data_IF_669855068804
#
_entry.id   IF_669855068804
#
_cell.length_a   1.000
_cell.length_b   1.000
_cell.length_c   1.000
_cell.angle_alpha   90.00
_cell.angle_beta   90.00
_cell.angle_gamma   90.00
#
_symmetry.space_group_name_H-M   'P 1'
#
loop_
_entity.id
_entity.type
_entity.pdbx_description
1 polymer ?
#
# COMPACT_ATOMS: atom_id res chain seq x y z
N UNK A 1 9.09 -16.67 -4.62
CA UNK A 1 10.89 -16.42 -3.97
C UNK A 1 10.93 -17.55 -3.65
N UNK A 2 11.87 -18.27 -3.14
CA UNK A 2 12.40 -19.50 -2.41
C UNK A 2 12.83 -19.03 -1.34
N UNK A 3 12.64 -19.93 -0.16
CA UNK A 3 13.36 -19.92 1.10
C UNK A 3 13.91 -19.07 1.89
N UNK A 4 14.72 -19.01 1.28
CA UNK A 4 16.58 -18.53 1.62
C UNK A 4 16.42 -16.66 1.17
N UNK A 5 15.97 -16.51 0.24
CA UNK A 5 15.79 -14.86 -0.13
C UNK A 5 15.15 -14.11 0.85
N UNK A 6 14.44 -14.36 2.11
CA UNK A 6 13.99 -13.71 3.16
C UNK A 6 15.33 -13.34 4.69
N UNK A 7 16.57 -14.24 4.16
CA UNK A 7 17.70 -14.06 5.36
C UNK A 7 18.14 -12.93 4.68
N UNK A 8 18.50 -12.00 5.68
CA UNK A 8 19.12 -10.58 5.84
C UNK A 8 20.95 -11.26 5.34
N UNK A 9 21.01 -9.97 4.96
CA UNK A 9 22.93 -9.85 4.35
C UNK A 9 23.41 -9.07 5.86
N UNK A 10 23.93 -10.01 6.39
CA UNK A 10 24.83 -9.26 7.32
C UNK A 10 25.87 -8.24 6.96
N UNK A 11 26.51 -6.89 6.24
CA UNK A 11 27.36 -6.59 6.04
C UNK A 11 28.50 -6.06 6.79
N UNK A 12 29.66 -5.99 7.13
CA UNK A 12 31.24 -6.05 7.16
C UNK A 12 30.80 -5.18 8.82
N UNK A 13 30.24 -4.27 8.80
CA UNK A 13 29.96 -3.27 9.74
C UNK A 13 28.72 -4.18 10.73
N UNK A 14 28.11 -5.22 10.70
CA UNK A 14 27.66 -5.52 11.42
C UNK A 14 26.11 -5.18 10.91
N UNK A 15 25.48 -4.19 10.13
CA UNK A 15 24.40 -3.74 9.35
C UNK A 15 23.83 -5.13 8.60
N UNK A 16 22.63 -5.26 9.11
CA UNK A 16 21.61 -6.30 7.88
C UNK A 16 20.93 -5.52 7.11
N UNK A 17 20.91 -5.60 5.88
CA UNK A 17 20.04 -5.57 4.78
C UNK A 17 19.72 -6.65 4.03
N UNK A 18 18.85 -6.35 3.29
CA UNK A 18 17.77 -7.55 2.25
C UNK A 18 19.17 -7.50 1.46
N UNK A 19 18.69 -9.08 1.47
CA UNK A 19 19.88 -9.88 0.56
C UNK A 19 19.85 -9.48 -1.52
N UNK A 20 18.58 -9.20 -1.54
CA UNK A 20 18.38 -9.46 -2.92
C UNK A 20 18.70 -7.65 -2.99
N UNK A 21 18.40 -6.78 -2.45
CA UNK A 21 19.08 -5.27 -2.94
C UNK A 21 19.65 -4.39 -2.45
N UNK A 22 20.65 -4.99 -1.43
CA UNK A 22 21.23 -4.56 -0.28
C UNK A 22 21.06 -3.38 0.22
N UNK A 23 19.82 -3.40 0.51
CA UNK A 23 19.85 -1.42 0.90
C UNK A 23 18.91 -2.33 2.83
N UNK A 24 19.12 -1.61 3.61
CA UNK A 24 19.10 -1.39 5.11
C UNK A 24 17.25 -1.41 5.70
N UNK A 25 16.76 -0.66 4.46
CA UNK A 25 15.49 -0.26 4.11
C UNK A 25 15.20 -0.54 2.68
N UNK A 26 14.20 -1.30 2.18
CA UNK A 26 14.00 -2.04 1.10
C UNK A 26 12.20 -1.96 1.07
N UNK A 27 12.03 -0.51 0.12
CA UNK A 27 10.36 -1.27 -0.13
C UNK A 27 10.13 -2.23 -1.33
N UNK A 28 11.05 -2.81 -1.44
CA UNK A 28 10.91 -4.12 -2.25
C UNK A 28 10.86 -5.83 -2.07
N UNK A 29 11.53 -5.54 -0.98
CA UNK A 29 11.29 -6.87 0.21
C UNK A 29 10.30 -6.37 1.18
N UNK A 30 9.82 -5.06 1.55
CA UNK A 30 9.31 -4.85 2.41
C UNK A 30 9.98 -5.12 3.82
N UNK A 31 10.89 -4.85 3.90
CA UNK A 31 11.75 -5.25 5.07
C UNK A 31 12.61 -4.08 5.62
N UNK A 32 12.63 -3.45 7.10
CA UNK A 32 13.16 -2.58 7.35
C UNK A 32 14.07 -3.09 8.44
N UNK A 33 15.69 -2.86 8.09
CA UNK A 33 16.95 -2.93 9.37
C UNK A 33 17.13 -1.91 9.80
N UNK A 34 16.56 -0.62 10.32
CA UNK A 34 17.28 0.45 10.39
C UNK A 34 16.93 0.29 12.12
N UNK A 35 16.40 -0.55 12.31
CA UNK A 35 16.22 -0.72 13.95
C UNK A 35 17.42 -1.29 14.69
N UNK A 36 18.39 -1.79 14.03
CA UNK A 36 19.45 -2.29 14.23
C UNK A 36 20.60 -1.05 14.48
N UNK A 37 20.37 -0.05 14.02
CA UNK A 37 21.04 0.73 14.23
C UNK A 37 21.20 1.70 15.55
N UNK A 38 19.77 1.57 16.12
CA UNK A 38 20.05 1.99 17.38
C UNK A 38 20.28 1.09 18.13
N UNK A 39 20.45 -0.54 17.98
CA UNK A 39 20.91 -1.44 19.00
C UNK A 39 22.13 -1.39 19.05
N UNK A 40 23.07 -1.18 17.92
CA UNK A 40 24.52 -1.01 17.73
C UNK A 40 25.07 0.27 18.72
N UNK A 41 24.05 0.91 18.78
CA UNK A 41 24.53 2.54 19.59
C UNK A 41 24.29 2.29 21.13
N UNK A 42 23.48 1.42 21.23
CA UNK A 42 23.59 0.78 22.64
C UNK A 42 24.34 0.11 23.27
N UNK A 43 25.02 -0.97 22.14
CA UNK A 43 25.99 -1.70 22.69
C UNK A 43 27.14 -0.95 23.11
N UNK A 44 27.18 0.31 22.23
CA UNK A 44 28.52 1.18 22.91
C UNK A 44 28.33 1.49 24.04
N UNK A 45 26.94 1.33 24.70
CA UNK A 45 27.07 2.01 26.01
C UNK A 45 26.78 1.00 27.42
N UNK A 46 26.95 -0.16 26.99
CA UNK A 46 26.93 -1.45 27.83
C UNK A 46 28.75 -1.58 28.27
N UNK A 47 29.17 -0.88 29.06
CA UNK A 47 30.19 -1.23 29.56
C UNK A 47 30.22 -0.84 31.41
N UNK A 48 29.00 -0.30 31.96
CA UNK A 48 28.72 0.37 33.15
C UNK A 48 27.38 -0.31 33.76
N UNK A 49 27.79 -1.11 34.43
CA UNK A 49 26.36 -1.55 35.23
C UNK A 49 26.69 -3.03 35.49
N UNK A 50 26.38 -3.77 36.74
CA UNK A 50 27.14 -5.30 36.84
C UNK A 50 25.48 -6.02 37.81
N UNK A 51 25.18 -6.96 37.60
CA UNK A 51 24.24 -8.00 38.76
C UNK A 51 23.35 -7.73 39.14
N UNK A 52 22.03 -8.09 39.16
CA UNK A 52 21.82 -9.57 40.26
C UNK A 52 20.53 -10.06 39.84
N UNK A 53 20.67 -11.16 40.37
CA UNK A 53 18.93 -12.30 40.32
C UNK A 53 18.28 -12.30 40.17
N UNK A 54 17.13 -13.23 39.55
CA UNK A 54 16.05 -14.32 39.96
C UNK A 54 14.62 -13.80 40.52
N UNK A 55 13.70 -13.54 40.50
CA UNK A 55 12.51 -14.80 40.80
C UNK A 55 11.60 -14.68 40.13
N UNK A 56 10.73 -15.89 40.09
CA UNK A 56 9.27 -16.31 39.02
C UNK A 56 8.15 -16.24 39.52
N UNK A 57 7.12 -16.19 38.87
CA UNK A 57 5.96 -16.54 38.69
C UNK A 57 4.94 -15.87 37.57
N UNK A 58 4.23 -16.96 37.15
CA UNK A 58 3.33 -17.05 35.49
C UNK A 58 2.68 -15.96 35.62
N UNK A 59 2.79 -14.79 35.45
CA UNK A 59 1.74 -13.56 34.91
C UNK A 59 1.37 -13.13 33.68
N UNK A 60 -0.43 -13.41 33.54
CA UNK A 60 -1.14 -13.08 32.58
C UNK A 60 -0.47 -11.46 31.86
N UNK A 61 -0.42 -10.62 32.63
CA UNK A 61 1.02 -9.42 32.54
C UNK A 61 1.93 -10.11 31.57
N UNK A 62 2.74 -10.69 31.77
CA UNK A 62 4.32 -11.37 31.10
C UNK A 62 3.55 -11.57 29.16
N UNK A 63 2.50 -12.33 29.33
CA UNK A 63 1.60 -12.57 27.95
C UNK A 63 1.04 -10.90 27.57
N UNK A 64 0.69 -10.21 27.90
CA UNK A 64 0.56 -8.89 27.67
C UNK A 64 2.14 -8.20 27.24
N UNK A 65 2.72 -8.48 27.95
CA UNK A 65 4.38 -7.53 27.94
C UNK A 65 4.89 -8.31 26.95
N UNK A 66 4.74 -9.57 26.65
CA UNK A 66 5.37 -10.20 24.93
C UNK A 66 4.85 -10.11 24.01
N UNK A 67 3.21 -9.39 24.21
CA UNK A 67 2.71 -9.47 22.73
C UNK A 67 3.22 -7.29 22.71
N UNK A 68 3.32 -6.79 23.82
CA UNK A 68 3.80 -5.28 23.85
C UNK A 68 5.68 -5.34 23.71
N UNK A 69 6.14 -6.10 23.85
CA UNK A 69 7.75 -6.28 23.59
C UNK A 69 8.10 -6.84 22.21
N UNK A 70 6.98 -7.09 21.66
CA UNK A 70 7.21 -8.08 19.94
C UNK A 70 7.19 -7.10 19.05
N UNK A 71 6.31 -5.91 18.94
CA UNK A 71 6.04 -4.77 18.12
C UNK A 71 7.02 -3.96 18.91
N UNK A 72 7.84 -3.25 18.04
CA UNK A 72 8.58 -2.35 18.37
C UNK A 72 7.59 -1.54 17.75
N UNK A 73 7.10 -0.46 18.51
CA UNK A 73 6.54 0.74 18.42
C UNK A 73 6.85 2.13 18.23
N UNK A 74 8.36 1.75 18.21
CA UNK A 74 9.05 3.09 18.40
C UNK A 74 9.88 3.60 17.05
N UNK A 75 8.84 4.23 16.16
CA UNK A 75 9.35 5.00 15.06
C UNK A 75 9.80 5.97 15.82
N UNK A 76 11.01 6.86 15.44
CA UNK A 76 11.73 7.49 15.97
C UNK A 76 11.01 8.63 15.60
N UNK A 77 10.81 10.14 15.87
CA UNK A 77 9.96 11.24 15.06
C UNK A 77 10.55 12.06 14.30
N UNK A 78 10.18 12.08 13.12
CA UNK A 78 11.02 12.88 12.22
C UNK A 78 11.13 12.73 11.06
N UNK A 79 10.86 11.05 10.33
CA UNK A 79 10.82 11.00 9.08
C UNK A 79 9.59 10.12 8.45
N UNK A 80 9.13 10.84 7.49
CA UNK A 80 7.80 10.08 6.60
C UNK A 80 8.21 8.62 6.50
N UNK A 81 6.40 8.30 6.57
CA UNK A 81 6.00 6.79 6.29
C UNK A 81 6.08 6.17 5.11
N UNK A 82 6.31 7.28 4.24
CA UNK A 82 6.47 7.18 2.80
C UNK A 82 8.22 8.20 2.16
N UNK A 83 8.76 7.29 1.38
CA UNK A 83 9.68 7.49 1.13
C UNK A 83 9.60 8.14 -0.46
N UNK A 84 10.01 9.04 -1.19
CA UNK A 84 10.03 9.62 -2.39
C UNK A 84 11.14 8.48 -3.09
N UNK A 85 10.99 7.89 -4.47
CA UNK A 85 11.77 6.71 -5.13
C UNK A 85 12.91 7.50 -5.72
N UNK A 86 12.72 8.61 -5.69
CA UNK A 86 13.59 9.33 -6.97
C UNK A 86 15.22 9.67 -5.85
N UNK A 87 15.24 8.30 -4.91
CA UNK A 87 16.60 8.59 -4.19
C UNK A 87 17.42 7.06 -4.18
N UNK A 88 16.34 6.11 -4.54
CA UNK A 88 16.66 4.33 -5.06
C UNK A 88 17.49 4.21 -6.33
N UNK A 89 18.54 3.88 -6.59
CA UNK A 89 18.88 3.29 -7.84
C UNK A 89 18.43 2.36 -7.92
N UNK A 90 18.11 2.69 -9.35
CA UNK A 90 17.33 1.96 -10.72
C UNK A 90 18.13 0.62 -10.59
N UNK A 91 17.01 -0.41 -10.08
CA UNK A 91 17.80 -1.98 -10.16
C UNK A 91 16.93 -2.99 -10.23
N UNK A 92 15.82 -2.29 -10.51
CA UNK A 92 14.80 -4.28 -10.42
C UNK A 92 13.84 -3.38 -11.45
N UNK A 93 13.47 -4.18 -12.67
CA UNK A 93 12.45 -4.65 -13.62
C UNK A 93 10.67 -4.31 -12.66
N UNK A 94 11.28 -4.81 -11.45
CA UNK A 94 9.91 -4.30 -10.65
C UNK A 94 9.42 -3.47 -11.14
N UNK A 95 9.69 -2.05 -10.85
CA UNK A 95 8.86 -0.59 -10.42
C UNK A 95 9.09 -0.20 -12.22
N UNK A 96 8.90 -0.51 -13.32
CA UNK A 96 9.04 0.19 -14.75
C UNK A 96 7.22 -0.02 -14.78
N UNK A 97 6.76 1.39 -14.78
CA UNK A 97 5.46 1.43 -15.13
C UNK A 97 5.04 0.83 -16.60
N UNK A 98 4.31 0.17 -16.64
CA UNK A 98 4.23 -0.55 -17.97
C UNK A 98 2.21 -0.18 -18.38
N UNK A 99 2.74 -0.22 -19.92
CA UNK A 99 0.93 0.05 -20.20
C UNK A 99 0.52 -1.31 -20.41
N UNK A 100 -0.61 -1.70 -20.07
CA UNK A 100 -1.37 -2.90 -19.27
C UNK A 100 -2.35 -3.36 -20.50
N UNK A 101 -2.32 -4.72 -21.35
CA UNK A 101 -3.11 -5.01 -22.74
C UNK A 101 -4.44 -5.50 -22.03
N UNK A 102 -4.92 -5.89 -21.00
CA UNK A 102 -5.98 -6.07 -20.05
C UNK A 102 -5.83 -8.11 -20.38
N UNK A 103 -4.93 -8.29 -20.44
CA UNK A 103 -4.79 -9.80 -20.43
C UNK A 103 -5.37 -10.39 -18.90
N UNK A 104 -5.60 -9.77 -18.09
CA UNK A 104 -5.56 -9.98 -16.69
C UNK A 104 -7.02 -9.09 -16.10
N UNK A 105 -7.89 -9.20 -15.70
CA UNK A 105 -8.72 -7.96 -15.30
C UNK A 105 -9.43 -8.57 -14.07
N UNK A 106 -8.96 -7.62 -12.99
CA UNK A 106 -9.82 -7.91 -11.46
C UNK A 106 -11.42 -8.30 -11.64
N UNK A 107 -11.32 -8.98 -10.62
CA UNK A 107 -12.46 -9.57 -10.66
C UNK A 107 -13.76 -9.02 -9.16
N UNK A 108 -14.58 -9.32 -8.83
CA UNK A 108 -15.37 -8.33 -8.12
C UNK A 108 -15.34 -9.55 -7.03
N UNK A 109 -15.21 -8.72 -5.70
CA UNK A 109 -15.20 -9.52 -4.40
C UNK A 109 -16.62 -9.89 -4.28
N UNK A 110 -17.16 -10.73 -3.56
CA UNK A 110 -18.58 -11.12 -3.19
C UNK A 110 -17.89 -11.16 -1.89
N UNK A 111 -18.63 -10.78 -0.85
CA UNK A 111 -18.52 -11.12 0.69
C UNK A 111 -19.68 -12.52 0.89
N UNK A 112 -19.44 -13.30 1.28
CA UNK A 112 -20.03 -13.80 2.49
C UNK A 112 -21.40 -13.59 2.82
N UNK A 113 -21.61 -12.58 3.59
CA UNK A 113 -22.19 -12.00 4.30
C UNK A 113 -22.51 -10.38 4.02
N UNK A 114 -23.42 -9.77 4.66
CA UNK A 114 -24.13 -8.67 4.41
C UNK A 114 -22.94 -7.58 5.64
N UNK A 115 -22.03 -8.67 5.92
CA UNK A 115 -21.21 -7.63 6.88
C UNK A 115 -20.39 -6.54 6.81
N UNK A 116 -20.19 -5.38 7.27
CA UNK A 116 -18.93 -4.44 6.76
C UNK A 116 -17.57 -5.20 6.91
N UNK A 117 -17.12 -4.50 6.38
CA UNK A 117 -15.30 -4.38 5.66
C UNK A 117 -14.77 -5.13 6.94
N UNK A 118 -14.83 -3.97 8.18
CA UNK A 118 -14.37 -4.33 9.04
C UNK A 118 -14.11 -5.68 10.29
N UNK A 119 -15.61 -6.09 9.90
CA UNK A 119 -16.33 -7.38 10.80
C UNK A 119 -15.96 -8.75 9.75
N UNK A 120 -15.56 -8.57 8.62
CA UNK A 120 -14.82 -9.83 7.75
C UNK A 120 -13.37 -9.68 7.71
N UNK A 121 -12.51 -8.29 7.64
CA UNK A 121 -11.57 -8.11 7.43
C UNK A 121 -10.75 -7.28 9.28
N UNK A 122 -10.80 -7.63 10.39
CA UNK A 122 -10.37 -6.75 11.28
C UNK A 122 -8.89 -6.94 11.43
N UNK A 123 -8.84 -5.89 12.16
CA UNK A 123 -6.94 -5.78 12.45
C UNK A 123 -6.27 -7.44 12.60
N UNK A 124 -5.44 -7.65 12.29
CA UNK A 124 -4.69 -8.74 12.14
C UNK A 124 -3.06 -8.72 12.10
N UNK A 125 -2.38 -9.32 12.76
CA UNK A 125 -0.93 -9.62 12.59
C UNK A 125 -0.53 -10.35 11.45
N UNK A 126 0.02 -9.39 10.38
CA UNK A 126 0.88 -9.79 8.86
C UNK A 126 1.97 -10.49 9.86
N UNK A 127 2.40 -11.27 9.60
CA UNK A 127 3.57 -12.19 10.12
C UNK A 127 4.73 -12.65 9.61
N UNK A 128 4.79 -12.38 8.26
CA UNK A 128 5.86 -12.24 6.96
C UNK A 128 6.29 -11.14 7.10
N UNK A 129 5.87 -9.60 7.18
CA UNK A 129 6.50 -8.88 7.27
C UNK A 129 7.30 -9.08 7.97
N UNK A 130 8.67 -7.93 8.35
CA UNK A 130 9.82 -7.39 8.66
C UNK A 130 9.61 -6.42 9.05
N UNK A 131 9.54 -5.23 10.30
CA UNK A 131 9.24 -5.93 11.49
C UNK A 131 7.15 -6.52 11.11
N UNK A 132 6.43 -7.43 11.76
CA UNK A 132 5.29 -8.01 11.85
C UNK A 132 4.31 -6.75 11.80
N UNK A 133 3.39 -6.42 11.16
CA UNK A 133 2.27 -5.89 10.73
C UNK A 133 1.69 -5.61 10.96
N UNK A 134 0.40 -4.79 11.71
CA UNK A 134 -1.00 -4.95 11.66
C UNK A 134 -1.42 -4.05 10.13
N UNK A 135 -2.73 -5.02 9.83
CA UNK A 135 -3.31 -5.47 8.62
C UNK A 135 -4.68 -5.42 8.67
N UNK A 136 -5.78 -5.47 7.67
CA UNK A 136 -6.89 -5.49 7.66
C UNK A 136 -7.01 -6.80 7.18
N UNK A 137 -6.66 -7.92 8.10
CA UNK A 137 -6.74 -9.65 7.25
C UNK A 137 -8.32 -9.90 7.53
N UNK A 138 -8.52 -10.33 6.29
CA UNK A 138 -9.69 -11.35 6.13
C UNK A 138 -9.47 -12.61 7.84
N UNK A 139 -10.75 -12.50 8.33
CA UNK A 139 -10.70 -13.84 9.59
C UNK A 139 -10.53 -15.34 9.89
N UNK A 140 -11.46 -15.89 8.00
CA UNK A 140 -10.99 -16.59 8.40
C UNK A 140 -10.10 -17.46 7.01
N UNK A 141 -9.35 -16.62 6.29
CA UNK A 141 -8.06 -16.41 5.37
C UNK A 141 -6.91 -15.25 5.42
N UNK A 142 -6.05 -16.00 6.80
CA UNK A 142 -5.22 -15.08 6.53
C UNK A 142 -4.25 -14.65 5.46
N UNK A 143 -4.03 -15.65 4.10
CA UNK A 143 -3.33 -14.16 3.22
C UNK A 143 -4.49 -13.91 2.43
N UNK A 144 -5.63 -13.52 3.19
CA UNK A 144 -6.32 -11.64 1.98
C UNK A 144 -6.19 -11.07 2.60
N UNK A 145 -5.86 -9.80 2.40
CA UNK A 145 -5.54 -8.51 2.68
C UNK A 145 -6.78 -7.65 2.02
N UNK A 146 -7.46 -6.81 3.29
CA UNK A 146 -8.30 -5.33 2.35
C UNK A 146 -7.59 -4.15 2.69
N UNK A 147 -7.63 -3.43 1.54
CA UNK A 147 -7.21 -1.88 0.93
C UNK A 147 -8.24 -1.20 1.04
N UNK A 148 -8.50 -0.12 1.74
CA UNK A 148 -9.83 0.83 1.22
C UNK A 148 -8.65 2.18 0.26
N UNK A 149 -9.78 2.33 -0.55
CA UNK A 149 -9.10 3.36 -1.40
C UNK A 149 -10.51 4.55 -1.93
N UNK A 150 -9.82 6.03 -1.85
CA UNK A 150 -10.55 6.60 -2.55
C UNK A 150 -10.38 7.78 -2.85
N UNK A 151 -10.76 8.34 -3.71
CA UNK A 151 -10.55 9.80 -4.75
C UNK A 151 -11.35 10.98 -4.38
N UNK A 152 -10.93 12.07 -3.99
CA UNK A 152 -11.79 13.79 -3.68
C UNK A 152 -11.10 14.52 -5.05
N UNK A 153 -12.09 15.05 -4.54
CA UNK A 153 -11.92 16.25 -5.73
C UNK A 153 -12.47 17.84 -5.52
N UNK A 154 -11.93 18.35 -4.54
CA UNK A 154 -12.36 19.71 -4.50
C UNK A 154 -12.42 21.13 -5.65
N UNK A 155 -13.73 21.32 -5.84
CA UNK A 155 -13.95 22.24 -6.79
C UNK A 155 -14.56 21.36 -8.02
N UNK A 156 -14.99 19.64 -8.28
CA UNK A 156 -14.77 18.88 -9.42
C UNK A 156 -15.94 19.02 -10.63
N UNK A 157 -15.18 19.76 -11.53
CA UNK A 157 -15.64 20.26 -12.84
C UNK A 157 -16.24 21.38 -12.67
N UNK A 158 -15.64 22.36 -11.63
CA UNK A 158 -15.38 23.90 -11.85
C UNK A 158 -14.00 24.41 -11.55
N UNK A 159 -14.06 25.52 -12.00
CA UNK A 159 -12.59 25.92 -12.13
C UNK A 159 -11.50 26.12 -10.81
N UNK A 160 -10.75 25.40 -11.11
CA UNK A 160 -9.49 25.47 -9.88
C UNK A 160 -9.63 24.10 -9.09
N UNK A 161 -10.12 23.05 -10.10
CA UNK A 161 -10.20 21.81 -8.98
C UNK A 161 -9.00 21.45 -8.51
N UNK A 162 -9.18 20.63 -7.08
CA UNK A 162 -8.03 20.51 -6.50
C UNK A 162 -8.48 19.12 -5.84
N UNK A 163 -7.69 18.00 -6.39
CA UNK A 163 -8.42 16.34 -6.25
C UNK A 163 -6.91 16.10 -5.81
N UNK A 164 -7.25 14.95 -4.60
CA UNK A 164 -6.45 13.92 -3.60
C UNK A 164 -6.78 12.50 -3.52
N UNK A 165 -5.63 11.60 -3.55
CA UNK A 165 -5.71 10.74 -3.75
C UNK A 165 -5.60 10.12 -2.04
N UNK A 166 -6.16 8.63 -1.61
CA UNK A 166 -5.85 7.80 -0.61
C UNK A 166 -6.12 6.36 -0.57
N UNK A 167 -5.32 6.04 0.31
CA UNK A 167 -5.78 4.50 0.20
C UNK A 167 -5.38 4.09 1.93
N UNK A 168 -6.26 3.34 2.70
CA UNK A 168 -5.84 2.66 4.03
C UNK A 168 -5.58 1.27 4.11
N UNK A 169 -4.52 1.19 4.40
CA UNK A 169 -3.69 0.16 4.14
C UNK A 169 -3.68 -0.92 5.90
N UNK A 170 -4.09 -0.15 6.92
CA UNK A 170 -3.70 -0.45 8.24
C UNK A 170 -5.03 0.42 8.93
N UNK A 171 -5.67 -0.43 9.95
CA UNK A 171 -6.06 0.62 10.85
C UNK A 171 -4.87 1.61 11.44
N UNK A 172 -5.80 2.84 11.41
CA UNK A 172 -5.39 3.93 12.15
C UNK A 172 -5.36 4.07 13.86
N UNK A 173 -3.96 4.06 14.34
CA UNK A 173 -3.67 4.27 15.63
C UNK A 173 -2.92 5.50 15.62
N UNK A 174 -2.69 5.98 17.16
CA UNK A 174 -2.64 7.28 17.82
C UNK A 174 -1.08 7.75 17.31
N UNK A 175 -0.20 6.79 17.10
CA UNK A 175 0.82 6.61 17.12
C UNK A 175 1.35 6.69 15.41
N UNK A 176 0.68 5.78 14.71
CA UNK A 176 1.34 5.38 13.14
C UNK A 176 -0.08 5.74 12.20
N UNK A 177 0.47 6.04 11.36
CA UNK A 177 -0.62 6.22 9.82
C UNK A 177 -0.80 5.22 9.17
N UNK A 178 -2.04 5.02 9.16
CA UNK A 178 -3.04 3.65 8.76
C UNK A 178 -2.84 3.70 7.27
N UNK A 179 -2.88 4.53 6.59
CA UNK A 179 -2.99 5.43 5.16
C UNK A 179 -1.86 6.02 4.47
N UNK A 180 -1.81 5.90 3.29
CA UNK A 180 -1.32 7.23 2.44
C UNK A 180 -1.92 8.01 1.74
N UNK A 181 -1.65 9.32 1.26
CA UNK A 181 -2.44 10.09 0.94
C UNK A 181 -1.71 11.23 -0.22
N UNK A 182 -2.00 11.89 -1.21
CA UNK A 182 -1.26 12.98 -1.73
C UNK A 182 -2.44 13.61 -2.75
N UNK A 183 -2.00 14.95 -3.18
CA UNK A 183 -2.48 15.48 -4.13
C UNK A 183 -1.97 15.06 -5.66
N UNK A 184 -3.32 14.76 -6.33
CA UNK A 184 -3.16 14.36 -7.36
C UNK A 184 -2.36 15.23 -8.55
N UNK A 185 -1.31 14.28 -9.40
CA UNK A 185 -0.61 14.76 -10.15
C UNK A 185 -1.09 15.30 -11.32
N UNK A 186 -0.44 16.33 -11.46
CA UNK A 186 -0.92 17.13 -13.11
C UNK A 186 -0.51 16.11 -14.43
N UNK A 187 0.70 15.21 -14.50
CA UNK A 187 1.28 14.66 -14.96
C UNK A 187 0.40 13.05 -15.00
N UNK A 188 0.34 12.57 -15.43
CA UNK A 188 -0.03 10.99 -15.71
C UNK A 188 1.61 10.04 -15.31
N UNK A 189 1.23 9.18 -15.62
CA UNK A 189 2.22 8.19 -14.76
C UNK A 189 3.31 7.60 -16.27
N UNK A 190 2.62 8.58 -17.69
CA UNK A 190 3.46 8.55 -19.17
C UNK A 190 3.56 9.81 -19.24
N UNK A 191 4.02 10.88 -18.37
CA UNK A 191 3.94 12.59 -18.48
C UNK A 191 3.12 13.50 -19.45
N UNK A 192 1.91 12.88 -19.26
CA UNK A 192 1.25 13.55 -20.55
C UNK A 192 0.09 14.17 -19.30
N UNK A 193 0.29 15.62 -19.73
CA UNK A 193 -0.94 16.91 -19.06
C UNK A 193 -2.60 16.57 -18.91
N UNK A 194 -2.87 16.25 -17.54
CA UNK A 194 -4.46 16.34 -17.06
C UNK A 194 -4.79 16.58 -15.93
N UNK A 195 -5.84 17.06 -16.78
CA UNK A 195 -6.88 17.79 -15.71
C UNK A 195 -7.90 16.99 -14.02
N UNK A 196 -7.41 17.81 -12.84
CA UNK A 196 -7.68 17.45 -11.76
C UNK A 196 -9.35 16.71 -11.59
N UNK A 197 -9.66 15.56 -11.60
CA UNK A 197 -10.86 15.37 -11.18
C UNK A 197 -11.29 13.88 -10.31
N UNK A 198 -12.65 13.89 -9.37
CA UNK A 198 -12.30 12.88 -8.45
C UNK A 198 -12.60 11.57 -8.99
N UNK A 199 -12.73 11.09 -10.46
CA UNK A 199 -12.16 9.78 -11.19
C UNK A 199 -10.85 9.91 -11.37
N UNK A 200 -10.27 10.61 -11.78
CA UNK A 200 -8.93 10.57 -11.82
C UNK A 200 -8.18 9.97 -10.74
N UNK A 201 -8.34 10.87 -9.30
CA UNK A 201 -8.09 10.64 -8.04
C UNK A 201 -8.30 9.07 -7.63
N UNK A 202 -9.48 8.62 -8.06
CA UNK A 202 -10.05 7.50 -7.71
C UNK A 202 -9.25 6.17 -7.98
N UNK A 203 -8.84 5.91 -9.56
CA UNK A 203 -8.09 5.30 -10.27
C UNK A 203 -6.75 5.45 -9.65
N UNK A 204 -5.77 6.42 -9.48
CA UNK A 204 -4.64 6.70 -8.84
C UNK A 204 -4.40 6.13 -7.25
N UNK A 205 -5.79 6.48 -6.63
CA UNK A 205 -5.48 5.52 -5.32
C UNK A 205 -6.03 3.91 -5.52
N UNK A 206 -6.22 3.49 -6.12
CA UNK A 206 -6.37 1.97 -6.31
C UNK A 206 -4.95 2.01 -7.23
N UNK A 207 -3.92 2.01 -8.27
CA UNK A 207 -2.70 1.97 -8.40
C UNK A 207 -1.75 2.30 -7.04
N UNK A 208 -1.92 2.98 -6.52
CA UNK A 208 -1.19 3.75 -5.49
C UNK A 208 -0.92 2.80 -4.20
N UNK A 209 -2.32 2.25 -3.69
CA UNK A 209 -2.03 0.69 -2.91
C UNK A 209 -1.77 -0.30 -3.75
N UNK A 210 -1.70 -0.33 -5.57
CA UNK A 210 -1.44 -1.58 -5.77
C UNK A 210 0.57 -1.49 -5.95
N UNK A 211 0.78 -0.52 -6.11
CA UNK A 211 2.22 -0.13 -5.91
C UNK A 211 2.93 0.33 -4.75
N UNK A 212 2.52 0.84 -3.24
CA UNK A 212 2.70 0.84 -2.28
C UNK A 212 3.84 -0.38 -1.73
N UNK A 213 3.80 -1.20 -2.08
CA UNK A 213 4.11 -2.29 -1.14
C UNK A 213 4.45 -3.81 -1.72
N UNK A 214 5.80 -4.27 -1.97
CA UNK A 214 5.52 -6.13 -2.28
C UNK A 214 4.51 -6.65 -1.45
N UNK A 215 3.24 -6.78 -1.42
CA UNK A 215 2.20 -7.53 -0.65
C UNK A 215 2.28 -8.79 -0.70
N UNK A 216 3.01 -9.31 -2.28
CA UNK A 216 3.04 -10.67 -1.85
C UNK A 216 4.52 -11.31 -1.08
N UNK A 217 5.76 -9.63 -0.90
CA UNK A 217 6.00 -10.93 -0.09
C UNK A 217 5.96 -10.64 1.09
N UNK A 218 4.81 -9.97 1.80
CA UNK A 218 4.14 -9.64 2.98
C UNK A 218 3.47 -10.84 3.13
N UNK A 219 3.19 -12.06 2.34
CA UNK A 219 2.55 -13.40 2.90
C UNK A 219 1.18 -13.84 1.93
N UNK A 220 0.36 -12.13 1.32
CA UNK A 220 -0.63 -11.99 1.06
C UNK A 220 -0.66 -12.91 -0.35
N UNK A 221 -2.15 -13.61 -0.69
CA UNK A 221 -1.97 -14.05 -1.90
C UNK A 221 -3.53 -13.48 -3.08
N UNK A 222 -4.20 -12.77 -1.44
CA UNK A 222 -5.15 -11.97 -2.37
C UNK A 222 -5.45 -10.58 -1.81
N UNK A 223 -5.74 -9.50 -2.51
CA UNK A 223 -6.22 -8.20 -2.41
C UNK A 223 -7.57 -7.96 -2.67
N UNK A 224 -8.21 -7.31 -1.37
CA UNK A 224 -9.52 -6.76 -1.83
C UNK A 224 -9.35 -5.29 -1.50
N UNK A 225 -9.55 -4.31 -2.88
CA UNK A 225 -9.25 -3.26 -2.92
C UNK A 225 -10.77 -2.60 -2.53
N UNK A 226 -10.87 -1.96 -1.97
CA UNK A 226 -13.13 -2.15 -1.03
C UNK A 226 -12.86 -0.46 -1.37
N UNK A 227 -13.80 0.57 -2.42
CA UNK A 227 -14.08 1.58 -2.88
C UNK A 227 -15.60 1.62 -2.94
N UNK A 228 -15.94 2.72 -2.98
CA UNK A 228 -17.25 3.49 -3.13
C UNK A 228 -17.50 3.40 -4.15
N UNK A 229 -16.32 3.82 -5.29
CA UNK A 229 -16.25 4.29 -6.74
C UNK A 229 -17.08 3.47 -7.51
N UNK A 230 -18.20 3.35 -8.32
CA UNK A 230 -18.53 2.73 -9.11
C UNK A 230 -18.40 2.75 -10.71
N UNK A 231 -17.10 4.14 -10.58
CA UNK A 231 -16.62 4.18 -11.88
C UNK A 231 -15.06 3.33 -12.03
N UNK A 232 -14.80 2.71 -10.91
CA UNK A 232 -13.49 1.93 -10.78
C UNK A 232 -13.64 0.53 -10.91
N UNK A 233 -15.03 0.24 -9.98
CA UNK A 233 -15.64 -0.99 -10.01
C UNK A 233 -16.27 -1.63 -11.29
N UNK A 234 -17.08 -1.03 -11.90
CA UNK A 234 -17.70 -1.40 -13.31
C UNK A 234 -16.58 -0.94 -13.94
N UNK A 235 -15.69 0.02 -14.48
CA UNK A 235 -14.64 0.65 -15.16
C UNK A 235 -13.77 -0.55 -15.22
N UNK A 236 -13.37 -1.46 -14.29
CA UNK A 236 -12.12 -2.25 -14.22
C UNK A 236 -12.99 -3.73 -14.33
N UNK A 237 -14.00 -3.90 -13.95
CA UNK A 237 -14.70 -5.01 -14.13
C UNK A 237 -15.48 -5.43 -15.27
N UNK A 238 -16.39 -4.74 -16.24
CA UNK A 238 -17.35 -4.94 -17.08
C UNK A 238 -17.39 -3.82 -18.26
N UNK A 239 -16.09 -2.65 -18.09
CA UNK A 239 -16.34 -1.54 -19.45
C UNK A 239 -14.67 -1.36 -19.79
N UNK A 240 -13.94 -2.18 -19.13
CA UNK A 240 -12.75 -1.93 -20.01
C UNK A 240 -12.76 -3.54 -21.19
N UNK A 241 -13.01 -4.36 -21.07
CA UNK A 241 -13.03 -5.28 -21.49
C UNK A 241 -13.50 -5.03 -23.17
N UNK A 242 -14.86 -4.18 -22.99
CA UNK A 242 -15.51 -3.25 -24.31
C UNK A 242 -14.35 -2.38 -25.13
N UNK A 243 -13.63 -1.02 -24.14
CA UNK A 243 -13.13 -0.46 -24.30
C UNK A 243 -11.80 -0.77 -25.26
N UNK A 244 -11.10 -1.86 -24.60
CA UNK A 244 -10.01 -2.75 -25.50
C UNK A 244 -10.52 -3.23 -26.87
N UNK A 245 -11.76 -3.81 -27.39
CA UNK A 245 -12.14 -4.11 -28.03
C UNK A 245 -12.56 -3.41 -29.28
N UNK A 246 -12.85 -2.34 -28.50
CA UNK A 246 -13.27 -0.78 -29.46
C UNK A 246 -12.26 0.28 -29.65
N UNK A 247 -10.63 -0.59 -29.17
CA UNK A 247 -9.21 0.83 -29.30
C UNK A 247 -10.01 1.94 -28.47
N UNK A 248 -9.97 1.74 -27.51
CA UNK A 248 -9.93 3.08 -26.11
C UNK A 248 -11.53 4.09 -26.66
N UNK A 249 -12.37 3.30 -27.03
CA UNK A 249 -13.61 3.97 -27.19
C UNK A 249 -14.63 3.66 -26.43
N UNK A 250 -15.26 4.86 -26.42
CA UNK A 250 -16.87 4.46 -25.50
C UNK A 250 -17.87 3.98 -26.83
N UNK A 251 -19.02 3.44 -26.00
CA UNK A 251 -19.91 3.12 -27.05
C UNK A 251 -20.27 4.34 -27.93
N UNK A 252 -20.40 5.28 -27.47
CA UNK A 252 -20.47 6.53 -28.18
C UNK A 252 -19.34 7.27 -29.27
N UNK A 253 -18.65 6.05 -29.07
CA UNK A 253 -17.20 6.18 -30.23
C UNK A 253 -16.63 7.39 -29.58
N UNK A 254 -16.59 8.24 -28.80
CA UNK A 254 -15.52 8.76 -27.99
C UNK A 254 -14.50 8.29 -27.35
N UNK A 255 -13.42 9.12 -27.09
CA UNK A 255 -11.82 8.27 -26.27
C UNK A 255 -12.88 8.07 -25.08
N UNK A 256 -12.02 7.00 -24.46
CA UNK A 256 -12.07 6.78 -23.18
C UNK A 256 -11.28 7.52 -22.30
N UNK A 257 -11.99 8.50 -21.51
CA UNK A 257 -11.40 9.71 -19.99
C UNK A 257 -10.30 8.41 -19.50
N UNK A 258 -9.20 9.24 -19.02
CA UNK A 258 -8.39 8.38 -17.72
C UNK A 258 -7.81 7.54 -18.76
N UNK A 259 -7.56 6.77 -19.87
CA UNK A 259 -6.67 5.83 -20.25
C UNK A 259 -5.19 5.32 -19.50
N UNK A 260 -4.67 6.76 -19.80
CA UNK A 260 -3.35 6.55 -19.22
C UNK A 260 -3.22 5.68 -17.62
N UNK A 261 -4.20 6.26 -16.68
CA UNK A 261 -4.05 5.14 -15.93
C UNK A 261 -4.74 4.12 -15.82
N UNK A 262 -5.73 3.87 -16.79
CA UNK A 262 -6.73 2.50 -17.03
C UNK A 262 -5.31 1.81 -17.59
N UNK A 263 -4.95 1.93 -18.70
CA UNK A 263 -3.78 1.41 -18.60
C UNK A 263 -2.80 0.75 -17.83
N UNK A 264 -2.10 1.82 -16.90
CA UNK A 264 -1.26 1.68 -15.55
C UNK A 264 -2.33 0.52 -14.68
N UNK A 265 -3.39 0.40 -14.75
CA UNK A 265 -4.11 -0.15 -13.49
C UNK A 265 -3.79 -1.90 -14.41
N UNK A 266 -4.36 -1.68 -15.33
CA UNK A 266 -4.30 -2.96 -16.24
C UNK A 266 -3.18 -3.61 -16.23
N UNK A 267 -1.88 -2.19 -16.30
CA UNK A 267 -0.76 -2.64 -16.03
C UNK A 267 0.04 -3.76 -14.38
N UNK A 268 -0.65 -3.41 -13.94
CA UNK A 268 -0.47 -3.66 -12.18
C UNK A 268 -1.08 -4.98 -12.06
N UNK A 269 -2.23 -4.99 -13.12
CA UNK A 269 -2.91 -6.30 -12.55
C UNK A 269 -2.17 -7.43 -13.24
N UNK A 270 -1.62 -7.26 -14.36
CA UNK A 270 -1.02 -8.64 -14.96
C UNK A 270 0.22 -8.78 -14.10
N UNK A 271 0.76 -7.32 -13.63
CA UNK A 271 2.17 -7.42 -12.54
C UNK A 271 1.74 -8.56 -11.67
N UNK A 272 0.63 -8.88 -11.08
CA UNK A 272 0.54 -9.36 -9.88
C UNK A 272 -0.10 -10.42 -10.29
N UNK A 273 -0.53 -10.48 -11.00
CA UNK A 273 -1.23 -12.12 -11.56
C UNK A 273 0.16 -12.92 -11.99
N UNK A 274 1.18 -12.18 -12.37
CA UNK A 274 2.63 -13.23 -12.26
C UNK A 274 3.40 -13.45 -11.52
N UNK A 275 3.05 -12.48 -10.14
CA UNK A 275 3.38 -13.29 -9.21
C UNK A 275 2.63 -13.81 -8.30
N UNK A 276 1.26 -14.34 -8.63
CA UNK A 276 0.60 -15.06 -7.97
C UNK A 276 -0.27 -14.55 -6.57
N UNK A 277 -0.41 -13.07 -7.39
CA UNK A 277 -1.27 -12.04 -5.77
C UNK A 277 -2.54 -11.95 -7.09
N UNK A 278 -3.89 -12.40 -6.41
CA UNK A 278 -5.13 -11.92 -6.61
C UNK A 278 -5.76 -10.75 -6.48
N UNK A 279 -6.53 -9.80 -7.17
CA UNK A 279 -6.97 -8.74 -7.10
C UNK A 279 -8.34 -8.99 -7.13
N UNK A 280 -9.20 -8.44 -6.19
CA UNK A 280 -10.24 -7.74 -6.42
C UNK A 280 -10.56 -6.52 -6.06
N UNK A 281 -12.10 -6.43 -6.41
CA UNK A 281 -12.90 -5.02 -6.37
C UNK A 281 -13.75 -5.67 -5.75
N UNK A 282 -14.43 -4.23 -4.24
CA UNK A 282 -15.01 -4.56 -3.28
C UNK A 282 -15.91 -3.29 -3.75
N UNK A 283 -17.16 -2.84 -4.14
CA UNK A 283 -17.86 -1.92 -4.20
C UNK A 283 -18.28 -1.72 -2.42
N UNK A 284 -18.34 -1.07 -1.59
CA UNK A 284 -18.82 -0.93 -0.42
C UNK A 284 -19.27 0.45 -0.39
N UNK A 285 -20.68 0.81 0.42
CA UNK A 285 -21.10 2.06 0.89
C UNK A 285 -20.22 2.96 1.48
N UNK A 286 -20.20 4.13 0.91
CA UNK A 286 -19.75 5.52 0.98
C UNK A 286 -19.35 5.52 2.94
N UNK A 287 -20.14 4.93 3.83
CA UNK A 287 -20.27 5.23 5.55
C UNK A 287 -19.08 4.27 5.74
N UNK A 288 -18.61 3.10 5.07
CA UNK A 288 -17.70 2.31 5.25
C UNK A 288 -16.21 2.71 4.86
N UNK A 289 -16.27 3.47 3.28
CA UNK A 289 -14.73 4.06 3.16
C UNK A 289 -14.69 5.83 3.80
N UNK A 290 -15.05 5.55 4.99
CA UNK A 290 -14.47 7.38 6.03
C UNK A 290 -13.27 7.75 6.07
N UNK A 291 -12.26 6.48 6.67
CA UNK A 291 -11.13 7.18 6.98
C UNK A 291 -10.27 7.43 5.26
N UNK A 292 -10.76 7.02 4.72
CA UNK A 292 -9.77 6.79 2.96
C UNK A 292 -10.28 8.09 2.58
N UNK A 293 -11.69 8.44 2.32
CA UNK A 293 -12.77 9.87 1.89
C UNK A 293 -11.84 10.88 2.81
N UNK A 294 -11.58 10.53 4.26
CA UNK A 294 -11.09 11.84 4.65
C UNK A 294 -9.53 12.19 4.49
N UNK A 295 -8.75 11.12 4.11
CA UNK A 295 -7.31 11.33 3.66
C UNK A 295 -7.52 11.83 2.30
N UNK A 296 -8.30 10.97 1.50
CA UNK A 296 -7.79 11.88 0.17
C UNK A 296 -8.41 13.28 -0.17
N UNK A 297 -9.13 13.70 0.87
CA UNK A 297 -9.18 15.13 0.82
C UNK A 297 -8.50 16.46 1.78
N UNK A 298 -7.70 15.44 2.63
CA UNK A 298 -6.45 15.94 3.52
C UNK A 298 -5.70 16.26 2.11
N UNK A 299 -5.49 15.11 0.98
CA UNK A 299 -4.44 15.15 0.16
C UNK A 299 -4.61 15.84 -1.12
N UNK A 300 -6.26 16.25 -1.29
CA UNK A 300 -6.52 17.39 -2.40
C UNK A 300 -5.78 18.80 -1.98
N UNK A 301 -5.85 19.05 -0.54
CA UNK A 301 -5.10 20.20 -0.12
C UNK A 301 -3.51 20.61 0.01
N UNK A 302 -3.34 19.37 -0.16
CA UNK A 302 -1.60 19.41 -0.31
C UNK A 302 -1.29 20.45 -1.43
N UNK A 303 0.16 20.62 -1.19
CA UNK A 303 0.83 21.72 -2.38
C UNK A 303 0.29 20.64 -3.92
N UNK A 304 0.48 21.78 -4.68
CA UNK A 304 0.47 20.92 -6.01
C UNK A 304 1.53 20.60 -6.63
N UNK A 305 1.28 19.42 -7.40
CA UNK A 305 2.47 18.32 -7.67
C UNK A 305 2.68 18.50 -8.81
N UNK A 306 3.56 18.57 -10.32
CA UNK A 306 3.68 18.35 -11.46
C UNK A 306 3.66 16.88 -12.22
N UNK A 307 4.81 15.90 -11.37
CA UNK A 307 5.25 14.79 -11.66
C UNK A 307 4.28 13.57 -11.41
N UNK A 308 3.67 12.81 -12.32
CA UNK A 308 3.24 11.40 -11.29
C UNK A 308 4.58 10.51 -10.46
N UNK A 309 4.44 10.45 -9.55
CA UNK A 309 5.92 9.33 -8.76
C UNK A 309 5.01 8.34 -8.04
N UNK A 310 5.70 7.09 -8.25
CA UNK A 310 5.29 5.91 -7.05
C UNK A 310 5.70 6.61 -5.59
N UNK A 311 4.81 5.95 -4.90
CA UNK A 311 4.83 6.10 -3.31
C UNK A 311 5.13 5.01 -2.78
N UNK A 312 6.21 4.62 -2.34
CA UNK A 312 6.45 3.51 -1.38
C UNK A 312 6.83 3.07 0.20
N UNK A 313 5.46 2.77 0.67
CA UNK A 313 6.05 2.04 1.65
C UNK A 313 6.81 1.27 2.45
N UNK A 314 8.08 2.09 3.46
CA UNK A 314 8.97 1.63 3.69
C UNK A 314 9.49 1.32 5.50
N UNK A 315 8.40 1.86 6.26
CA UNK A 315 8.38 1.12 7.23
C UNK A 315 6.52 1.05 7.58
N UNK A 316 7.01 0.35 8.92
CA UNK A 316 5.90 -1.32 8.84
C UNK A 316 5.01 -0.62 10.32
#
# INVERSE_FOLDING_TARGET
MKPWENTPLELPDGRLVCRPHRLVICGSCTVDYSFMDEALQESDQEDLYSDDEALGEYDTEVLRKQLAARIRTDTPPGVSDVLDTSDIPDTSDTYVLRRGVGRVLPTIFVPPSSEAPQTLFPAGIGREAIPNVIRFIHRNDPKTLLIYTDGACINNGQSDPQAGWAFSFRPHKSDAKGYASGRLEHEGPFGDGHQQTSNRAELRAVIGALRFRNWKAEGFARLVLATDSEYVVKGATEWVDGWLARNWRTSARAPVKNRDLWETLLGEMERWDERGLRIHLWRIPREWNADADRAAKEGARMDDRATYRDIMGVYC
#
